data_IF_618271549576
#
_entry.id   IF_618271549576
#
_cell.length_a   1.000
_cell.length_b   1.000
_cell.length_c   1.000
_cell.angle_alpha   90.00
_cell.angle_beta   90.00
_cell.angle_gamma   90.00
#
_symmetry.space_group_name_H-M   'P 1'
#
loop_
_entity.id
_entity.type
_entity.pdbx_description
1 polymer ?
#
# COMPACT_ATOMS: atom_id res chain seq x y z
N UNK A 1 16.67 5.09 -3.04
CA UNK A 1 15.09 5.81 -3.30
C UNK A 1 15.73 7.46 -4.17
N UNK A 2 14.79 7.59 -5.30
CA UNK A 2 14.92 8.73 -6.48
C UNK A 2 14.48 10.10 -5.88
N UNK A 3 13.11 10.38 -5.57
CA UNK A 3 12.25 11.23 -5.45
C UNK A 3 12.40 11.87 -3.90
N UNK A 4 13.70 11.17 -2.68
CA UNK A 4 13.16 11.53 -1.27
C UNK A 4 12.35 11.63 -0.74
N UNK A 5 10.92 11.06 -0.92
CA UNK A 5 10.13 10.72 -0.27
C UNK A 5 10.47 9.44 1.07
N UNK A 6 10.20 9.46 2.36
CA UNK A 6 10.10 8.92 3.25
C UNK A 6 9.28 7.97 2.80
N UNK A 7 9.06 6.26 2.62
CA UNK A 7 8.29 5.11 2.83
C UNK A 7 8.21 4.67 3.58
N UNK A 8 6.93 4.30 3.88
CA UNK A 8 6.81 3.37 4.40
C UNK A 8 5.99 1.99 3.59
N UNK A 9 6.28 1.03 3.72
CA UNK A 9 5.63 0.27 2.69
C UNK A 9 5.10 -0.74 3.50
N UNK A 10 4.10 -1.19 2.91
CA UNK A 10 3.08 -2.50 3.26
C UNK A 10 2.20 -3.38 1.94
N UNK A 11 2.25 -4.71 2.75
CA UNK A 11 1.87 -5.49 1.53
C UNK A 11 3.13 -5.75 0.38
N UNK A 12 4.41 -5.91 1.21
CA UNK A 12 5.53 -5.92 0.31
C UNK A 12 6.00 -7.26 0.13
N UNK A 13 6.06 -8.13 0.88
CA UNK A 13 6.27 -10.09 1.25
C UNK A 13 5.29 -10.76 0.76
N UNK A 14 5.60 -10.50 -0.77
CA UNK A 14 4.79 -11.98 -1.23
C UNK A 14 5.10 -13.34 -0.76
N UNK A 15 4.08 -14.33 -1.16
CA UNK A 15 4.74 -15.54 -0.55
C UNK A 15 3.65 -16.45 -1.88
N UNK A 16 3.91 -15.92 -2.73
CA UNK A 16 2.79 -17.03 -3.67
C UNK A 16 1.48 -17.10 -3.71
N UNK A 17 0.54 -17.03 -2.30
CA UNK A 17 -0.58 -17.10 -2.31
C UNK A 17 -1.31 -15.54 -1.71
N UNK A 18 -0.84 -14.36 -1.30
CA UNK A 18 -0.97 -13.83 -0.43
C UNK A 18 -0.68 -12.64 -1.39
N UNK A 19 -1.84 -12.48 -2.68
CA UNK A 19 -1.74 -11.70 -3.68
C UNK A 19 -2.84 -11.04 -3.22
N UNK A 20 -2.98 -9.66 -2.83
CA UNK A 20 -4.39 -9.30 -3.27
C UNK A 20 -4.80 -9.50 -1.51
N UNK A 21 -4.45 -9.98 -0.72
CA UNK A 21 -4.75 -10.83 0.80
C UNK A 21 -4.89 -9.21 1.41
N UNK A 22 -6.02 -9.01 1.67
CA UNK A 22 -6.58 -7.79 2.52
C UNK A 22 -5.36 -6.66 2.37
N UNK A 23 -5.42 -6.18 1.73
CA UNK A 23 -4.12 -5.55 0.80
C UNK A 23 -4.60 -4.85 -0.36
N UNK A 24 -3.62 -3.53 -1.38
CA UNK A 24 -3.80 -2.78 -2.40
C UNK A 24 -5.33 -1.98 -3.17
N UNK A 25 -5.64 -1.99 -3.82
CA UNK A 25 -6.35 -1.30 -3.88
C UNK A 25 -7.61 -1.37 -3.72
N UNK A 26 -8.06 -2.94 -3.84
CA UNK A 26 -9.53 -3.86 -3.49
C UNK A 26 -9.71 -3.47 -1.98
N UNK A 27 -8.47 -3.14 -0.87
CA UNK A 27 -8.55 -3.47 0.60
C UNK A 27 -8.01 -2.08 0.97
N UNK A 28 -8.62 -1.23 0.82
CA UNK A 28 -7.85 0.31 1.35
C UNK A 28 -8.00 0.29 2.81
N UNK A 29 -8.44 -0.16 3.60
CA UNK A 29 -8.90 -0.44 5.35
C UNK A 29 -7.35 0.26 5.96
N UNK A 30 -6.40 -1.27 5.48
CA UNK A 30 -5.29 -1.17 6.20
C UNK A 30 -3.72 -0.02 6.04
N UNK A 31 -4.12 0.10 4.84
CA UNK A 31 -3.70 1.37 4.20
C UNK A 31 -3.96 2.89 5.14
N UNK A 32 -5.66 3.39 5.25
CA UNK A 32 -5.92 4.21 5.73
C UNK A 32 -5.14 4.67 7.12
N UNK A 33 -5.61 2.94 7.62
CA UNK A 33 -5.19 2.79 9.34
C UNK A 33 -3.81 3.02 9.19
N UNK A 34 -3.12 2.90 8.67
CA UNK A 34 -1.55 3.02 8.44
C UNK A 34 -1.13 4.37 8.48
N UNK A 35 -1.79 5.40 7.20
CA UNK A 35 -1.85 6.63 7.36
C UNK A 35 -1.79 7.52 8.13
N UNK A 36 -2.95 7.01 9.57
CA UNK A 36 -3.17 7.70 10.33
C UNK A 36 -2.22 7.38 11.72
N UNK A 37 -1.60 6.53 11.84
CA UNK A 37 -1.11 5.70 12.61
C UNK A 37 0.56 6.49 12.77
N UNK A 38 1.27 6.32 11.95
CA UNK A 38 2.59 6.83 11.36
C UNK A 38 2.16 8.38 10.46
N UNK A 39 1.23 9.14 10.64
CA UNK A 39 0.76 10.21 10.51
C UNK A 39 1.71 11.03 8.77
N UNK A 40 1.51 9.52 8.04
CA UNK A 40 1.89 10.28 6.80
C UNK A 40 1.17 10.90 5.93
N UNK A 41 1.64 11.89 5.18
CA UNK A 41 0.73 13.30 4.07
C UNK A 41 -0.03 12.36 3.59
N UNK A 42 0.33 10.91 2.76
CA UNK A 42 -0.74 10.28 1.46
C UNK A 42 -0.34 8.89 2.01
N UNK A 43 -1.55 8.63 1.29
CA UNK A 43 -1.32 6.74 1.05
C UNK A 43 -1.70 6.57 -0.40
N UNK A 44 -0.75 5.30 -0.65
CA UNK A 44 -0.95 4.83 -1.88
C UNK A 44 -1.17 3.10 -2.18
N UNK A 45 -2.47 2.86 -2.54
CA UNK A 45 -2.84 1.19 -2.93
C UNK A 45 -2.28 1.31 -4.66
N UNK A 46 -1.50 0.01 -4.65
CA UNK A 46 -1.95 -0.26 -5.76
C UNK A 46 -2.52 -1.78 -6.21
N UNK A 47 -2.68 -2.36 -7.19
CA UNK A 47 -3.42 -3.87 -6.84
C UNK A 47 -1.98 -4.95 -7.72
N UNK A 48 -2.54 -6.25 -7.21
CA UNK A 48 -1.59 -7.12 -7.91
C UNK A 48 -0.54 -7.35 -9.30
N UNK A 49 -1.43 -6.79 -10.09
CA UNK A 49 -0.91 -6.10 -11.76
C UNK A 49 -0.25 -4.92 -11.87
N UNK A 50 -0.16 -3.99 -10.62
CA UNK A 50 -0.12 -2.47 -10.38
C UNK A 50 -0.83 -1.28 -11.53
N UNK A 51 -1.53 -2.14 -12.49
CA UNK A 51 -2.42 -1.60 -13.24
C UNK A 51 -3.32 -0.19 -12.68
N UNK A 52 -4.01 -0.42 -11.59
CA UNK A 52 -4.72 0.52 -10.74
C UNK A 52 -4.05 1.09 -9.71
N UNK A 53 -3.94 2.43 -9.53
CA UNK A 53 -3.60 3.32 -8.59
C UNK A 53 -4.73 3.63 -7.71
N UNK A 54 -5.02 3.82 -6.61
CA UNK A 54 -5.73 4.37 -5.27
C UNK A 54 -4.92 5.18 -4.00
N UNK A 55 -5.40 6.39 -4.02
CA UNK A 55 -4.85 7.35 -3.02
C UNK A 55 -6.12 6.98 -1.69
#
# INVERSE_FOLDING_TARGET
WELGADVIAIGVEPNGFNINQDCGSTHLQKLSDKVCEVRADIGIALDGDADRVLI
#
